data_IF_334732080088
#
_entry.id   IF_334732080088
#
_cell.length_a   1.000
_cell.length_b   1.000
_cell.length_c   1.000
_cell.angle_alpha   90.00
_cell.angle_beta   90.00
_cell.angle_gamma   90.00
#
_symmetry.space_group_name_H-M   'P 1'
#
loop_
_entity.id
_entity.type
_entity.pdbx_description
1 polymer ?
#
# COMPACT_ATOMS: atom_id res chain seq x y z
N UNK A 1 20.21 -8.11 -4.43
CA UNK A 1 20.38 -6.15 -4.18
C UNK A 1 19.61 -6.72 -2.82
N UNK A 2 20.25 -5.49 -2.16
CA UNK A 2 19.82 -5.46 -0.73
C UNK A 2 18.46 -4.72 -1.21
N UNK A 3 17.10 -4.65 -0.15
CA UNK A 3 15.78 -4.27 -0.03
C UNK A 3 15.57 -3.88 0.97
N UNK A 4 15.04 -2.67 1.75
CA UNK A 4 14.56 -2.39 2.73
C UNK A 4 12.85 -2.26 3.26
N UNK A 5 12.58 -3.28 3.69
CA UNK A 5 11.00 -3.39 4.13
C UNK A 5 10.60 -2.96 5.38
N UNK A 6 9.29 -2.41 5.05
CA UNK A 6 8.65 -2.11 6.57
C UNK A 6 7.45 -3.17 6.68
N UNK A 7 7.46 -3.31 8.23
CA UNK A 7 6.31 -4.65 8.38
C UNK A 7 4.59 -4.25 8.88
N UNK A 8 4.80 -2.79 8.66
CA UNK A 8 3.55 -2.20 9.23
C UNK A 8 3.66 -2.41 10.71
N UNK A 9 4.47 -2.81 11.33
CA UNK A 9 4.61 -3.02 12.84
C UNK A 9 5.59 -2.14 13.70
N UNK A 10 6.35 -1.39 12.58
CA UNK A 10 7.18 -0.33 13.19
C UNK A 10 8.63 -1.52 13.02
N UNK A 11 8.64 -2.20 12.50
CA UNK A 11 10.14 -3.14 12.23
C UNK A 11 10.55 -3.37 10.64
N UNK A 12 11.77 -2.91 10.76
CA UNK A 12 12.50 -2.30 9.91
C UNK A 12 13.44 -3.81 9.21
N UNK A 13 13.48 -4.10 8.21
CA UNK A 13 14.07 -5.60 7.67
C UNK A 13 14.69 -5.49 6.28
N UNK A 14 16.21 -5.73 6.58
CA UNK A 14 17.02 -5.79 5.87
C UNK A 14 17.19 -7.33 4.73
N UNK A 15 16.92 -7.07 3.35
CA UNK A 15 16.58 -8.40 3.01
C UNK A 15 17.35 -8.57 1.77
N UNK A 16 18.10 -9.72 1.20
CA UNK A 16 18.74 -9.54 0.03
C UNK A 16 18.07 -10.69 -0.89
N UNK A 17 17.39 -9.79 -2.23
CA UNK A 17 16.68 -10.27 -3.24
C UNK A 17 17.22 -10.73 -3.92
N UNK A 18 16.53 -11.28 -5.13
CA UNK A 18 16.81 -11.58 -6.60
C UNK A 18 16.62 -10.23 -6.84
N UNK A 19 17.97 -9.57 -7.96
CA UNK A 19 17.64 -8.58 -9.03
C UNK A 19 16.47 -8.99 -9.74
N UNK A 20 15.32 -7.69 -10.33
CA UNK A 20 14.44 -7.86 -11.17
C UNK A 20 14.41 -8.00 -12.71
N UNK A 21 13.26 -8.65 -13.33
CA UNK A 21 13.01 -9.23 -14.18
C UNK A 21 13.06 -7.98 -15.19
N UNK A 22 13.52 -7.63 -16.56
CA UNK A 22 13.71 -6.56 -17.13
C UNK A 22 12.86 -7.24 -18.58
N UNK A 23 11.81 -7.63 -19.01
CA UNK A 23 11.79 -7.86 -20.78
C UNK A 23 11.66 -7.02 -21.64
N UNK A 24 11.68 -7.33 -22.96
CA UNK A 24 11.52 -6.22 -24.00
C UNK A 24 10.66 -4.97 -23.29
N UNK A 25 11.34 -4.07 -23.93
CA UNK A 25 10.85 -2.66 -23.71
C UNK A 25 10.78 -1.99 -22.29
N UNK A 26 11.13 -2.29 -21.17
CA UNK A 26 11.85 -2.20 -20.02
C UNK A 26 12.79 -1.47 -19.74
N UNK A 27 12.98 -0.80 -18.69
CA UNK A 27 14.49 -0.57 -18.30
C UNK A 27 14.74 -0.76 -17.20
N UNK A 28 15.38 -2.06 -16.81
CA UNK A 28 16.33 -1.90 -15.31
C UNK A 28 17.14 -0.19 -14.81
N UNK A 29 16.20 0.40 -13.77
CA UNK A 29 17.59 1.30 -12.57
C UNK A 29 17.79 0.66 -11.44
N UNK A 30 19.08 0.83 -11.76
CA UNK A 30 19.91 0.70 -10.28
C UNK A 30 19.78 2.18 -9.23
N UNK A 31 19.44 1.96 -8.36
CA UNK A 31 19.54 3.32 -7.35
C UNK A 31 20.80 3.45 -6.94
N UNK A 32 21.14 5.10 -7.22
CA UNK A 32 22.50 4.77 -6.31
C UNK A 32 21.87 5.74 -4.97
N UNK A 33 21.65 6.32 -4.37
CA UNK A 33 20.73 7.32 -3.54
C UNK A 33 19.29 7.20 -3.20
N UNK A 34 19.02 7.35 -1.53
CA UNK A 34 17.85 7.91 -1.58
C UNK A 34 17.76 8.55 -0.83
N UNK A 35 16.34 9.44 -0.52
CA UNK A 35 16.10 10.49 0.32
C UNK A 35 14.72 9.89 1.14
N UNK A 36 15.01 9.93 2.31
CA UNK A 36 13.64 9.46 3.36
C UNK A 36 13.13 11.55 3.65
N UNK A 37 11.73 11.37 3.49
CA UNK A 37 11.08 12.22 4.38
C UNK A 37 9.97 12.46 4.99
N UNK A 38 10.02 12.77 5.92
CA UNK A 38 8.70 12.64 7.07
C UNK A 38 7.58 12.66 6.53
N UNK A 39 6.86 13.30 5.45
CA UNK A 39 5.77 13.30 5.25
C UNK A 39 4.98 11.91 4.54
N UNK A 40 5.68 11.25 4.02
CA UNK A 40 4.97 10.03 2.96
C UNK A 40 5.89 8.74 4.10
N UNK A 41 6.63 8.68 4.60
CA UNK A 41 7.22 7.55 5.73
C UNK A 41 6.08 7.17 6.90
N UNK A 42 5.47 8.84 7.58
CA UNK A 42 3.99 8.69 8.27
C UNK A 42 3.24 7.73 7.75
N UNK A 43 2.85 8.21 6.47
CA UNK A 43 1.90 7.53 5.18
C UNK A 43 2.11 6.30 5.36
N UNK A 44 3.25 5.52 5.17
CA UNK A 44 3.66 4.24 5.27
C UNK A 44 3.94 3.38 6.25
N UNK A 45 4.22 4.04 7.57
CA UNK A 45 4.05 3.58 9.30
C UNK A 45 2.65 3.43 9.43
N UNK A 46 1.73 4.06 8.98
CA UNK A 46 0.62 3.99 9.66
C UNK A 46 -0.62 3.29 8.89
N UNK A 47 -0.02 3.04 7.46
CA UNK A 47 -0.86 2.28 6.62
C UNK A 47 -0.91 0.83 6.78
N UNK A 48 -0.08 0.64 7.71
CA UNK A 48 -0.12 -1.03 8.08
C UNK A 48 -1.17 -1.44 9.44
N UNK A 49 -2.34 -0.70 9.59
CA UNK A 49 -3.66 -0.81 10.64
C UNK A 49 -4.29 -1.62 10.50
N UNK A 50 -4.68 -2.14 11.57
CA UNK A 50 -6.46 -2.75 11.38
C UNK A 50 -6.93 -1.79 10.41
N UNK A 51 -7.98 -2.53 9.25
CA UNK A 51 -8.82 -2.29 8.42
C UNK A 51 -9.85 -1.38 8.87
N UNK A 52 -10.84 -2.41 10.41
CA UNK A 52 -11.40 -1.84 11.13
C UNK A 52 -11.14 -0.61 12.33
N UNK A 53 -10.16 0.01 12.40
CA UNK A 53 -9.01 1.08 12.77
C UNK A 53 -9.92 2.26 11.52
N UNK A 54 -9.39 2.32 10.72
CA UNK A 54 -9.35 2.75 9.18
C UNK A 54 -10.62 3.18 8.81
N UNK A 55 -11.31 1.98 8.82
CA UNK A 55 -13.15 2.54 8.75
C UNK A 55 -13.29 3.32 9.62
N UNK A 56 -13.32 3.11 10.72
CA UNK A 56 -13.89 4.15 11.90
C UNK A 56 -13.25 5.86 12.24
N UNK A 57 -11.73 5.40 11.57
CA UNK A 57 -11.55 6.56 11.54
C UNK A 57 -11.60 7.47 10.37
N UNK A 58 -12.30 7.30 9.01
CA UNK A 58 -12.83 7.43 8.01
C UNK A 58 -14.47 7.06 7.29
N UNK A 59 -15.12 7.44 8.39
CA UNK A 59 -16.92 7.52 8.19
C UNK A 59 -17.37 7.12 7.16
N UNK A 60 -16.13 8.54 6.02
CA UNK A 60 -16.81 8.84 4.79
C UNK A 60 -17.10 7.89 3.53
N UNK A 61 -15.48 6.74 4.14
CA UNK A 61 -15.38 5.42 3.03
C UNK A 61 -16.32 4.64 3.12
N UNK A 62 -16.69 4.25 4.24
CA UNK A 62 -17.93 3.42 4.91
C UNK A 62 -19.26 4.13 4.14
N UNK A 63 -19.56 5.19 4.21
CA UNK A 63 -20.82 5.36 3.66
C UNK A 63 -21.06 5.75 2.29
N UNK A 64 -19.63 5.91 1.44
CA UNK A 64 -20.25 5.77 0.28
C UNK A 64 -19.75 4.28 -0.25
N UNK A 65 -19.35 3.40 0.82
CA UNK A 65 -19.03 1.77 0.39
C UNK A 65 -20.42 1.46 0.40
N UNK A 66 -21.42 1.74 1.34
CA UNK A 66 -22.76 1.66 1.47
C UNK A 66 -23.69 1.94 0.69
N UNK A 67 -23.21 3.43 -0.10
CA UNK A 67 -23.98 3.95 -0.97
C UNK A 67 -23.54 2.94 -2.42
N UNK A 68 -22.72 2.60 -2.65
CA UNK A 68 -22.33 1.83 -3.98
C UNK A 68 -22.78 0.66 -3.64
N UNK A 69 -22.97 -0.10 -2.58
CA UNK A 69 -23.62 -1.43 -2.49
C UNK A 69 -25.31 -1.53 -2.91
N UNK A 70 -25.47 -0.40 -2.01
CA UNK A 70 -27.41 -0.21 -2.11
C UNK A 70 -27.15 0.15 -3.65
N UNK A 71 -26.67 0.90 -4.69
CA UNK A 71 -26.87 1.46 -5.77
C UNK A 71 -26.73 0.55 -7.19
N UNK A 72 -25.29 -0.48 -6.98
CA UNK A 72 -24.92 -1.19 -7.78
C UNK A 72 -25.00 -2.50 -7.31
N UNK A 73 -25.29 -2.80 -5.99
CA UNK A 73 -25.32 -4.34 -5.35
C UNK A 73 -23.73 -4.78 -4.88
N UNK A 74 -24.15 -5.90 -4.07
CA UNK A 74 -23.14 -6.41 -3.18
C UNK A 74 -21.82 -6.73 -4.37
N UNK A 75 -22.86 -7.80 -5.39
CA UNK A 75 -21.64 -8.36 -6.21
C UNK A 75 -20.66 -7.78 -7.09
N UNK A 76 -21.45 -6.50 -7.87
CA UNK A 76 -20.50 -5.35 -8.51
C UNK A 76 -19.55 -4.60 -7.38
N UNK A 77 -20.02 -4.44 -6.13
CA UNK A 77 -18.86 -3.86 -4.90
C UNK A 77 -17.89 -5.09 -5.00
N UNK A 78 -17.88 -6.09 -4.70
CA UNK A 78 -17.00 -7.48 -4.51
C UNK A 78 -15.68 -7.15 -5.87
N UNK A 79 -16.37 -6.59 -6.47
CA UNK A 79 -15.75 -7.27 -7.96
C UNK A 79 -14.72 -5.64 -8.42
N UNK A 80 -14.81 -4.94 -7.44
CA UNK A 80 -14.34 -3.40 -7.55
C UNK A 80 -12.89 -3.04 -6.60
N UNK A 81 -13.04 -3.82 -5.87
CA UNK A 81 -12.48 -3.82 -4.58
C UNK A 81 -11.35 -4.94 -4.48
#
# INVERSE_FOLDING_TARGET
MKQLFFDGKGQLHIEDVPAPACDAGEILVQASHSLISAGTESTAATGGGSLIRRAIAQPQLIRRAAEFALKQGVGAMLRTV
#
